data_IF_351840143857
#
_entry.id   IF_351840143857
#
_cell.length_a   1.000
_cell.length_b   1.000
_cell.length_c   1.000
_cell.angle_alpha   90.00
_cell.angle_beta   90.00
_cell.angle_gamma   90.00
#
_symmetry.space_group_name_H-M   'P 1'
#
loop_
_entity.id
_entity.type
_entity.pdbx_description
1 polymer ?
#
# COMPACT_ATOMS: atom_id res chain seq x y z
N UNK A 1 -0.28 -7.92 -15.58
CA UNK A 1 -0.31 -6.58 -15.50
C UNK A 1 -1.33 -5.58 -16.03
N UNK A 2 -1.97 -4.57 -15.87
CA UNK A 2 -2.93 -3.76 -17.25
C UNK A 2 -1.49 -3.06 -17.16
N UNK A 3 -1.51 -2.73 -18.83
CA UNK A 3 -0.35 -1.90 -19.24
C UNK A 3 -0.89 -0.72 -18.77
N UNK A 4 0.12 0.30 -18.40
CA UNK A 4 -0.08 1.70 -17.85
C UNK A 4 -0.49 1.95 -16.46
N UNK A 5 -1.01 1.13 -15.54
CA UNK A 5 -0.90 1.15 -14.19
C UNK A 5 0.09 0.93 -13.53
N UNK A 6 0.68 1.06 -12.41
CA UNK A 6 1.74 1.05 -11.25
C UNK A 6 1.15 1.52 -9.67
N UNK A 7 1.40 0.90 -9.01
CA UNK A 7 0.63 0.85 -7.76
C UNK A 7 1.54 1.19 -6.56
N UNK A 8 1.63 2.02 -5.62
CA UNK A 8 2.55 2.40 -4.73
C UNK A 8 1.61 1.93 -3.38
N UNK A 9 2.41 0.98 -2.78
CA UNK A 9 1.71 0.26 -1.77
C UNK A 9 2.71 0.55 -0.27
N UNK A 10 1.97 0.82 0.89
CA UNK A 10 2.52 1.11 2.43
C UNK A 10 2.19 -0.26 3.04
N UNK A 11 3.04 -0.38 3.41
CA UNK A 11 3.23 -1.82 4.38
C UNK A 11 3.78 -1.32 5.45
N UNK A 12 3.40 -2.29 6.61
CA UNK A 12 4.38 -2.29 8.14
C UNK A 12 5.97 -2.90 7.49
N UNK A 13 6.82 -2.05 8.13
CA UNK A 13 8.24 -2.48 8.53
C UNK A 13 8.30 -3.93 8.97
N UNK A 14 9.40 -4.18 8.13
CA UNK A 14 9.76 -5.91 8.18
C UNK A 14 8.60 -6.38 7.35
N UNK A 15 7.65 -6.44 7.06
CA UNK A 15 6.90 -7.39 6.40
C UNK A 15 7.69 -7.54 5.04
N UNK A 16 7.45 -8.51 4.47
CA UNK A 16 8.90 -8.91 3.32
C UNK A 16 8.14 -9.87 2.40
N UNK A 17 6.91 -9.66 2.57
CA UNK A 17 5.52 -10.81 1.44
C UNK A 17 5.16 -9.87 0.80
N UNK A 18 5.77 -9.66 -0.45
CA UNK A 18 5.67 -8.61 -1.83
C UNK A 18 4.69 -9.45 -2.65
N UNK A 19 3.33 -9.39 -2.96
CA UNK A 19 2.71 -10.66 -3.80
C UNK A 19 2.43 -9.71 -5.44
N UNK A 20 2.85 -7.91 -5.20
CA UNK A 20 2.74 -7.00 -6.27
C UNK A 20 4.12 -6.63 -6.91
N UNK A 21 5.36 -6.98 -6.56
CA UNK A 21 6.60 -6.63 -6.60
C UNK A 21 6.56 -6.76 -8.66
N UNK A 22 6.05 -7.38 -9.25
CA UNK A 22 6.10 -6.75 -10.91
C UNK A 22 5.66 -5.89 -11.44
N UNK A 23 4.80 -5.18 -10.96
CA UNK A 23 3.91 -3.80 -11.06
C UNK A 23 3.81 -3.30 -9.99
N UNK A 24 4.40 -3.19 -8.86
CA UNK A 24 4.36 -1.88 -7.65
C UNK A 24 5.58 -1.64 -7.27
N UNK A 25 5.47 -0.51 -6.72
CA UNK A 25 6.66 -0.32 -5.85
C UNK A 25 6.29 -0.19 -4.29
N UNK A 26 7.30 -0.51 -3.08
CA UNK A 26 6.52 -0.81 -2.01
C UNK A 26 7.78 0.13 -0.93
N UNK A 27 7.18 0.55 0.03
CA UNK A 27 7.53 1.60 0.99
C UNK A 27 7.20 0.91 2.40
N UNK A 28 8.13 1.06 3.61
CA UNK A 28 7.50 0.82 4.81
C UNK A 28 7.46 1.99 5.59
N UNK A 29 6.26 1.45 6.33
CA UNK A 29 5.75 2.78 7.60
C UNK A 29 6.30 1.91 8.39
N UNK A 30 7.21 2.68 9.80
CA UNK A 30 7.74 2.29 10.81
C UNK A 30 6.02 1.23 11.51
N UNK A 31 6.95 0.44 12.37
CA UNK A 31 5.73 -0.13 13.09
C UNK A 31 4.85 0.27 13.62
N UNK A 32 5.45 1.26 15.04
CA UNK A 32 4.86 2.26 15.71
C UNK A 32 3.44 2.88 15.00
N UNK A 33 4.02 3.40 13.67
CA UNK A 33 3.06 4.27 12.84
C UNK A 33 2.06 3.64 12.44
N UNK A 34 2.24 2.37 11.92
CA UNK A 34 1.55 1.59 11.13
C UNK A 34 0.02 1.36 11.31
N UNK A 35 -0.64 1.99 11.38
CA UNK A 35 -2.36 1.53 11.54
C UNK A 35 -3.00 0.05 10.47
N UNK A 36 -3.82 -0.41 11.29
CA UNK A 36 -4.29 -1.78 10.85
C UNK A 36 -5.57 -1.44 9.74
N UNK A 37 -6.30 -0.27 10.01
CA UNK A 37 -7.18 -0.22 8.59
C UNK A 37 -6.57 0.18 7.33
N UNK A 38 -6.48 -0.46 6.36
CA UNK A 38 -6.16 -0.21 5.18
C UNK A 38 -6.59 0.74 4.35
N UNK A 39 -6.55 1.36 3.61
CA UNK A 39 -7.78 2.30 2.35
C UNK A 39 -6.50 2.11 0.97
N UNK A 40 -7.05 2.35 -0.43
CA UNK A 40 -7.17 2.76 -1.39
C UNK A 40 -7.22 3.17 -1.98
N UNK A 41 -6.61 4.49 -2.70
CA UNK A 41 -7.41 5.89 -3.79
C UNK A 41 -6.80 5.36 -4.88
N UNK A 42 -8.07 5.55 -5.85
CA UNK A 42 -7.90 4.87 -7.40
C UNK A 42 -9.31 6.22 -8.14
N UNK A 43 -8.39 6.62 -9.13
CA UNK A 43 -9.25 7.80 -9.66
C UNK A 43 -9.98 8.73 -8.63
N UNK A 44 -11.34 8.66 -9.06
CA UNK A 44 -11.81 9.84 -8.03
C UNK A 44 -12.57 8.81 -6.74
N UNK A 45 -12.13 7.81 -6.37
CA UNK A 45 -12.33 6.67 -4.95
C UNK A 45 -11.83 7.02 -3.86
N UNK A 46 -12.09 6.70 -3.15
CA UNK A 46 -11.28 5.87 -1.85
C UNK A 46 -12.01 4.66 -1.34
N UNK A 47 -11.31 3.23 -1.05
CA UNK A 47 -12.03 2.28 -0.47
C UNK A 47 -11.28 2.10 1.13
N UNK A 48 -12.14 1.81 1.98
CA UNK A 48 -11.01 1.23 3.27
C UNK A 48 -11.80 -0.15 3.40
N UNK A 49 -11.16 -0.63 3.29
CA UNK A 49 -11.07 -2.52 4.00
C UNK A 49 -10.99 -2.83 4.98
N UNK A 50 -11.93 -3.64 6.24
CA UNK A 50 -12.12 -3.75 7.01
C UNK A 50 -11.84 -5.69 7.28
N UNK A 51 -10.62 -6.01 7.43
CA UNK A 51 -10.42 -7.28 7.26
C UNK A 51 -11.13 -7.81 8.57
N UNK A 52 -12.19 -8.26 8.77
CA UNK A 52 -13.23 -9.49 9.79
C UNK A 52 -12.88 -10.55 9.27
N UNK A 53 -13.87 -11.51 10.10
CA UNK A 53 -14.47 -12.52 9.35
C UNK A 53 -15.17 -12.47 8.15
N UNK A 54 -16.11 -11.68 8.10
CA UNK A 54 -16.86 -11.07 7.15
C UNK A 54 -16.19 -9.71 6.96
N UNK A 55 -15.57 -9.48 5.81
CA UNK A 55 -14.72 -8.69 4.77
C UNK A 55 -15.86 -7.64 4.76
N UNK A 56 -15.54 -5.98 4.78
CA UNK A 56 -16.82 -5.38 4.58
C UNK A 56 -15.33 -4.26 3.86
N UNK A 57 -16.05 -3.48 2.83
CA UNK A 57 -15.25 -3.05 1.79
C UNK A 57 -16.37 -1.69 1.62
N UNK A 58 -15.65 -0.45 2.20
CA UNK A 58 -16.38 0.88 2.05
C UNK A 58 -15.74 1.69 0.87
N UNK A 59 -16.64 1.89 0.09
CA UNK A 59 -16.25 2.52 -1.29
C UNK A 59 -16.76 4.26 -1.44
N UNK A 60 -16.08 5.30 -0.77
CA UNK A 60 -16.54 6.55 -1.25
C UNK A 60 -16.23 6.84 -2.64
N UNK A 61 -16.88 7.47 -3.60
CA UNK A 61 -17.23 8.03 -4.74
C UNK A 61 -17.25 9.77 -5.23
N UNK A 62 -15.61 10.13 -4.51
CA UNK A 62 -16.05 11.45 -4.21
C UNK A 62 -14.87 12.33 -4.65
N UNK A 63 -14.33 13.16 -5.87
CA UNK A 63 -13.21 13.61 -6.11
C UNK A 63 -12.32 14.46 -4.90
N UNK A 64 -12.94 15.32 -4.34
CA UNK A 64 -12.23 15.96 -2.83
C UNK A 64 -12.21 15.19 -1.94
N UNK A 65 -12.72 13.76 -1.63
CA UNK A 65 -12.07 13.14 -0.62
C UNK A 65 -11.20 12.10 -1.07
N UNK A 66 -11.12 11.58 -2.40
CA UNK A 66 -9.99 10.72 -3.06
C UNK A 66 -8.88 11.70 -2.84
N UNK A 67 -9.21 12.93 -3.37
CA UNK A 67 -8.28 13.95 -3.39
C UNK A 67 -7.24 14.02 -1.94
N UNK A 68 -7.94 14.67 -0.91
CA UNK A 68 -7.16 14.53 0.36
C UNK A 68 -6.93 13.10 0.80
N UNK A 69 -7.12 12.11 0.28
CA UNK A 69 -6.41 10.64 0.87
C UNK A 69 -5.23 10.33 -0.12
N UNK A 70 -5.20 10.92 -1.29
CA UNK A 70 -4.11 11.08 -2.05
C UNK A 70 -3.26 12.15 -1.29
N UNK A 71 -3.32 12.93 -1.41
CA UNK A 71 -2.27 13.57 -0.71
C UNK A 71 -1.82 13.48 1.02
N UNK A 72 -2.59 12.50 1.81
CA UNK A 72 -2.44 12.29 2.96
C UNK A 72 -1.38 10.86 2.82
N UNK A 73 -1.78 10.03 1.56
CA UNK A 73 -0.74 9.01 1.24
C UNK A 73 0.72 9.46 0.84
N UNK A 74 0.28 10.59 -0.06
CA UNK A 74 1.77 10.81 -0.84
C UNK A 74 2.91 11.45 0.13
N UNK A 75 2.15 11.95 1.61
CA UNK A 75 3.14 12.72 2.64
C UNK A 75 3.59 11.26 2.97
N UNK A 76 2.59 10.20 3.90
CA UNK A 76 3.21 9.15 4.36
C UNK A 76 4.17 8.77 3.20
N UNK A 77 4.06 8.44 2.26
CA UNK A 77 5.40 7.75 1.29
C UNK A 77 6.22 8.39 0.76
N UNK A 78 6.18 9.43 0.85
CA UNK A 78 7.38 10.82 0.74
C UNK A 78 8.52 10.29 1.94
N UNK A 79 8.08 10.24 3.37
CA UNK A 79 8.41 10.09 4.39
C UNK A 79 8.94 8.60 4.92
N UNK A 80 8.73 7.50 4.07
CA UNK A 80 7.97 6.20 4.60
C UNK A 80 9.47 5.74 3.83
N UNK A 81 10.26 4.16 4.45
CA UNK A 81 11.24 3.50 4.38
C UNK A 81 11.65 2.90 3.32
N UNK A 82 12.57 3.20 2.55
CA UNK A 82 12.53 1.65 1.34
C UNK A 82 13.30 0.25 1.72
N UNK A 83 12.49 -0.73 1.31
CA UNK A 83 12.35 -1.77 2.15
C UNK A 83 13.85 -2.00 1.36
N UNK A 84 14.94 -3.46 2.38
CA UNK A 84 16.28 -3.87 1.93
C UNK A 84 15.87 -4.73 0.64
N UNK A 85 16.61 -4.20 -0.57
CA UNK A 85 16.65 -5.62 -1.52
C UNK A 85 17.18 -6.66 -0.99
N UNK A 86 16.07 -7.76 -1.10
CA UNK A 86 16.77 -9.18 -0.46
C UNK A 86 18.18 -9.49 -1.23
N UNK A 87 19.45 -9.75 -0.12
CA UNK A 87 20.30 -10.07 -0.63
C UNK A 87 20.10 -11.43 -0.60
N UNK A 88 20.22 -12.05 -2.67
CA UNK A 88 20.19 -12.99 -3.59
C UNK A 88 20.42 -14.09 -2.20
N UNK A 89 20.14 -14.79 -1.73
CA UNK A 89 20.52 -15.65 -0.85
C UNK A 89 20.15 -16.87 -1.79
N UNK A 90 20.88 -17.85 -2.13
CA UNK A 90 21.47 -18.70 -2.60
C UNK A 90 20.47 -19.74 -2.84
N UNK A 91 20.19 -20.10 -3.52
CA UNK A 91 19.14 -21.31 -3.74
C UNK A 91 19.91 -22.69 -3.29
N UNK A 92 19.94 -23.00 -2.13
CA UNK A 92 20.11 -24.22 -1.66
C UNK A 92 19.71 -25.15 -2.08
N UNK A 93 19.83 -26.23 -2.91
CA UNK A 93 19.48 -27.30 -3.37
C UNK A 93 19.53 -28.59 -2.40
#
# INVERSE_FOLDING_TARGET
>A
SIKGLSFKILQREGDTYFPAKNYSEYRWIPEKDFLAVPFVVYGDNLAIILFDPEPVVIVISYPAIAGAYRLQFNVIWDSAMVPPKRASGKSER
#
